data_IF_377964647926
#
_entry.id   IF_377964647926
#
_cell.length_a   1.000
_cell.length_b   1.000
_cell.length_c   1.000
_cell.angle_alpha   90.00
_cell.angle_beta   90.00
_cell.angle_gamma   90.00
#
_symmetry.space_group_name_H-M   'P 1'
#
loop_
_entity.id
_entity.type
_entity.pdbx_description
1 polymer ?
#
# COMPACT_ATOMS: atom_id res chain seq x y z
N UNK A 1 12.14 9.14 13.01
CA UNK A 1 12.76 7.71 12.45
C UNK A 1 12.26 7.55 11.21
N UNK A 2 12.50 8.22 10.08
CA UNK A 2 11.81 7.33 8.44
C UNK A 2 12.38 6.11 7.97
N UNK A 3 11.30 5.47 7.71
CA UNK A 3 11.73 4.60 7.03
C UNK A 3 12.32 4.71 5.60
N UNK A 4 13.46 4.22 5.30
CA UNK A 4 14.09 4.87 3.77
C UNK A 4 13.94 3.83 3.55
N UNK A 5 13.02 3.53 2.68
CA UNK A 5 12.61 2.69 1.55
C UNK A 5 13.48 2.65 0.28
N UNK A 6 14.17 1.74 -0.09
CA UNK A 6 15.21 1.86 -0.92
C UNK A 6 14.43 1.70 -2.73
N UNK A 7 13.29 1.13 -2.78
CA UNK A 7 12.46 0.88 -3.52
C UNK A 7 11.21 0.26 -3.37
N UNK A 8 10.15 0.72 -4.44
CA UNK A 8 8.46 0.88 -3.78
C UNK A 8 8.36 -0.56 -3.18
N UNK A 9 7.60 -0.58 -2.35
CA UNK A 9 7.29 -1.94 -1.76
C UNK A 9 5.84 -2.37 -2.36
N UNK A 10 5.57 -3.82 -2.72
CA UNK A 10 4.15 -3.71 -3.04
C UNK A 10 3.24 -3.97 -1.35
N UNK A 11 1.82 -2.70 -0.89
CA UNK A 11 1.49 -3.33 0.28
C UNK A 11 0.19 -4.27 -0.26
N UNK A 12 0.12 -4.22 -1.30
CA UNK A 12 -1.54 -5.05 -2.28
C UNK A 12 -0.59 -5.51 -3.52
N UNK A 13 -1.37 -6.99 -3.38
CA UNK A 13 -0.65 -7.73 -4.55
C UNK A 13 -2.28 -8.40 -4.89
N UNK A 14 -3.05 -8.36 -6.32
CA UNK A 14 -4.17 -9.21 -6.55
C UNK A 14 -5.16 -9.30 -5.90
N UNK A 15 -5.74 -7.95 -5.09
CA UNK A 15 -6.38 -7.76 -3.76
C UNK A 15 -6.14 -8.41 -2.71
N UNK A 16 -4.97 -8.69 -2.40
CA UNK A 16 -4.58 -8.77 -1.00
C UNK A 16 -3.13 -8.14 -0.42
N UNK A 17 -3.61 -7.87 0.72
CA UNK A 17 -3.03 -7.51 1.86
C UNK A 17 -1.42 -8.32 2.22
N UNK A 18 -0.47 -7.48 1.69
CA UNK A 18 0.84 -8.15 2.26
C UNK A 18 1.36 -7.72 3.58
N UNK A 19 0.75 -8.46 4.54
CA UNK A 19 1.49 -7.97 6.10
C UNK A 19 2.97 -7.85 6.18
N UNK A 20 3.58 -8.71 5.57
CA UNK A 20 5.34 -8.67 5.68
C UNK A 20 5.58 -7.52 5.58
N UNK A 21 5.28 -6.84 4.42
CA UNK A 21 5.85 -5.56 3.98
C UNK A 21 4.72 -4.84 4.34
N UNK A 22 3.66 -3.92 4.93
CA UNK A 22 3.23 -3.49 5.55
C UNK A 22 4.03 -3.04 7.08
N UNK A 23 4.67 -3.91 7.60
CA UNK A 23 5.48 -4.17 8.62
C UNK A 23 6.80 -3.88 8.07
N UNK A 24 7.34 -4.26 7.66
CA UNK A 24 8.86 -3.85 6.72
C UNK A 24 9.26 -2.33 6.38
N UNK A 25 7.75 -1.80 5.47
CA UNK A 25 7.33 -0.24 5.43
C UNK A 25 7.18 0.84 6.74
N UNK A 26 6.80 0.10 8.12
CA UNK A 26 6.42 0.87 9.21
C UNK A 26 5.12 1.30 8.93
N UNK A 27 4.28 0.88 7.88
CA UNK A 27 2.41 1.15 8.09
C UNK A 27 1.37 0.26 8.35
N UNK A 28 0.47 0.65 8.53
CA UNK A 28 -0.42 -0.18 9.12
C UNK A 28 -1.64 -0.42 8.33
N UNK A 29 -2.19 -1.47 8.51
CA UNK A 29 -3.73 -1.80 7.73
C UNK A 29 -4.64 -1.09 7.57
N UNK A 30 -4.75 -0.43 9.24
CA UNK A 30 -6.04 0.97 8.83
C UNK A 30 -5.30 2.43 8.18
N UNK A 31 -4.13 2.64 8.60
CA UNK A 31 -3.45 3.64 7.50
C UNK A 31 -3.25 3.41 5.75
N UNK A 32 -3.38 2.13 5.76
CA UNK A 32 -3.53 2.01 3.92
C UNK A 32 -4.73 2.04 4.05
N UNK A 33 -5.96 1.26 4.29
CA UNK A 33 -7.39 1.45 4.40
C UNK A 33 -7.76 2.91 4.06
N UNK A 34 -7.28 3.71 5.05
CA UNK A 34 -7.63 4.91 5.46
C UNK A 34 -6.96 5.61 3.58
N UNK A 35 -6.09 5.15 3.41
CA UNK A 35 -5.11 6.01 2.21
C UNK A 35 -6.07 5.27 0.97
N UNK A 36 -6.27 4.17 0.64
CA UNK A 36 -7.21 3.84 -0.13
C UNK A 36 -8.63 4.18 -0.55
N UNK A 37 -9.53 4.41 0.47
CA UNK A 37 -10.66 5.49 0.50
C UNK A 37 -10.61 7.09 0.46
N UNK A 38 -9.43 7.68 0.70
CA UNK A 38 -9.15 8.93 0.16
C UNK A 38 -8.91 8.98 -1.46
N UNK A 39 -8.22 7.92 -2.14
CA UNK A 39 -8.42 7.46 -3.74
C UNK A 39 -9.93 6.85 -4.24
N UNK A 40 -10.96 6.66 -3.29
CA UNK A 40 -12.06 6.19 -3.53
C UNK A 40 -12.20 4.59 -3.66
N UNK A 41 -10.82 3.87 -3.30
CA UNK A 41 -10.98 2.76 -3.34
C UNK A 41 -11.07 1.64 -2.27
N UNK A 42 -12.97 1.49 -2.50
CA UNK A 42 -13.07 0.64 -0.92
C UNK A 42 -13.13 -1.26 -1.10
N UNK A 43 -12.87 -1.58 -2.32
CA UNK A 43 -12.86 -3.30 -2.59
C UNK A 43 -11.24 -3.39 -2.99
N UNK A 44 -10.56 -3.82 -2.30
CA UNK A 44 -9.43 -4.46 -2.78
C UNK A 44 -9.24 -5.29 -3.81
N UNK A 45 -10.23 -5.80 -4.39
CA UNK A 45 -10.68 -7.34 -5.33
C UNK A 45 -10.09 -6.05 -6.29
N UNK A 46 -10.28 -4.75 -6.74
CA UNK A 46 -10.13 -3.78 -7.92
C UNK A 46 -8.68 -3.37 -7.88
N UNK A 47 -8.06 -3.83 -6.78
CA UNK A 47 -6.51 -3.47 -6.78
C UNK A 47 -5.62 -4.75 -7.22
N UNK A 48 -5.08 -4.24 -8.40
CA UNK A 48 -3.52 -5.70 -9.12
C UNK A 48 -2.82 -5.30 -8.18
N UNK A 49 -2.10 -3.78 -7.53
CA UNK A 49 -0.97 -3.03 -6.67
C UNK A 49 -1.11 -2.47 -6.05
N UNK A 50 -0.89 -2.20 -4.94
CA UNK A 50 -0.53 -1.15 -3.95
C UNK A 50 0.65 -0.64 -4.01
N UNK A 51 1.39 -0.11 -4.39
CA UNK A 51 2.75 0.21 -4.25
C UNK A 51 3.20 1.70 -3.33
N UNK A 52 4.27 1.25 -2.25
CA UNK A 52 4.33 2.25 -1.37
C UNK A 52 6.16 2.50 -1.64
N UNK A 53 5.64 3.97 -2.63
CA UNK A 53 7.21 4.94 -3.09
C UNK A 53 8.10 5.39 -1.65
N UNK A 54 9.42 5.34 -1.88
CA UNK A 54 10.39 6.14 -0.83
C UNK A 54 10.18 7.41 -0.30
N UNK A 55 9.38 8.41 -1.41
CA UNK A 55 8.59 9.55 -0.35
C UNK A 55 6.74 9.03 0.28
N UNK A 56 6.58 8.28 0.53
CA UNK A 56 5.66 7.95 1.36
C UNK A 56 4.52 7.90 1.14
N UNK A 57 4.24 7.97 -1.10
CA UNK A 57 3.43 8.08 -1.42
C UNK A 57 2.58 6.39 -1.96
N UNK A 58 1.07 6.83 -1.93
CA UNK A 58 0.60 5.19 -2.04
C UNK A 58 0.22 5.13 -4.04
N UNK A 59 0.68 4.48 -4.50
CA UNK A 59 0.22 4.05 -6.21
C UNK A 59 -0.19 3.25 -6.48
N UNK A 60 -1.62 3.58 -6.94
CA UNK A 60 -2.58 2.49 -7.34
C UNK A 60 -2.69 1.79 -8.44
N UNK A 61 -2.21 0.38 -8.78
CA UNK A 61 -2.54 -0.18 -10.16
C UNK A 61 -3.94 -0.79 -9.82
N UNK A 62 -4.91 -0.73 -10.91
CA UNK A 62 -6.33 -1.33 -10.70
C UNK A 62 -6.10 -2.70 -11.80
N UNK A 63 -7.00 -4.17 -11.39
CA UNK A 63 -6.85 -4.53 -12.23
C UNK A 63 -7.77 -5.10 -13.65
#
# INVERSE_FOLDING_TARGET
MGTHLEKPVPLIQQGKMIYDNLMKAGVTEPWLRETLSQLQIYDLRDVRYALLDPSGDVHVLYA
#
